data_IF_796735794586
#
_entry.id   IF_796735794586
#
_cell.length_a   1.000
_cell.length_b   1.000
_cell.length_c   1.000
_cell.angle_alpha   90.00
_cell.angle_beta   90.00
_cell.angle_gamma   90.00
#
_symmetry.space_group_name_H-M   'P 1'
#
loop_
_entity.id
_entity.type
_entity.pdbx_description
1 polymer ?
#
# COMPACT_ATOMS: atom_id res chain seq x y z
N UNK A 1 4.56 7.11 -24.31
CA UNK A 1 5.59 6.57 -23.26
C UNK A 1 4.87 5.19 -23.32
N UNK A 2 5.69 4.05 -23.12
CA UNK A 2 4.88 2.47 -22.65
C UNK A 2 3.86 2.32 -21.41
N UNK A 3 3.07 1.50 -21.47
CA UNK A 3 1.75 1.59 -20.83
C UNK A 3 2.54 0.82 -19.20
N UNK A 4 3.25 -0.24 -20.00
CA UNK A 4 3.75 -0.75 -18.23
C UNK A 4 4.65 -0.13 -17.54
N UNK A 5 5.37 0.86 -18.17
CA UNK A 5 5.72 2.12 -17.57
C UNK A 5 4.94 3.49 -17.08
N UNK A 6 3.64 3.74 -17.24
CA UNK A 6 3.15 4.30 -17.16
C UNK A 6 1.97 3.62 -15.75
N UNK A 7 1.92 2.62 -15.66
CA UNK A 7 0.90 2.02 -15.24
C UNK A 7 1.49 1.65 -13.70
N UNK A 8 3.30 1.25 -13.86
CA UNK A 8 4.13 1.48 -12.19
C UNK A 8 3.91 2.96 -11.84
N UNK A 9 3.92 3.94 -12.76
CA UNK A 9 4.22 5.40 -12.24
C UNK A 9 2.62 6.01 -11.76
N UNK A 10 1.36 5.15 -12.47
CA UNK A 10 0.45 5.28 -11.91
C UNK A 10 0.51 4.84 -10.18
N UNK A 11 0.90 3.41 -10.27
CA UNK A 11 1.07 2.89 -9.32
C UNK A 11 1.83 3.08 -7.68
N UNK A 12 3.47 4.47 -8.35
CA UNK A 12 3.70 4.43 -7.52
C UNK A 12 3.48 6.05 -6.83
N UNK A 13 2.58 7.01 -8.00
CA UNK A 13 1.56 8.13 -7.04
C UNK A 13 0.55 7.69 -6.46
N UNK A 14 0.36 6.77 -6.97
CA UNK A 14 -1.65 6.23 -5.87
C UNK A 14 -0.48 5.82 -4.77
N UNK A 15 0.24 5.27 -4.76
CA UNK A 15 0.71 4.81 -3.10
C UNK A 15 1.14 6.00 -2.24
N UNK A 16 2.20 7.00 -3.27
CA UNK A 16 2.62 7.87 -2.48
C UNK A 16 1.62 8.63 -1.39
N UNK A 17 -0.30 9.22 -2.71
CA UNK A 17 -1.23 9.69 -2.22
C UNK A 17 -1.37 8.46 -0.83
N UNK A 18 -1.97 7.14 -0.95
CA UNK A 18 -1.86 6.58 0.25
C UNK A 18 -1.12 6.59 1.23
N UNK A 19 0.01 6.97 1.52
CA UNK A 19 1.11 7.24 2.52
C UNK A 19 0.66 8.38 3.19
N UNK A 20 0.15 9.59 2.46
CA UNK A 20 -0.03 10.58 2.96
C UNK A 20 -1.59 10.97 3.53
N UNK A 21 -2.78 9.43 3.65
CA UNK A 21 -3.66 9.59 4.35
C UNK A 21 -3.59 8.80 5.88
N UNK A 22 -4.12 9.53 6.61
CA UNK A 22 -4.59 9.23 7.99
C UNK A 22 -4.61 7.69 8.18
N UNK A 23 -5.65 7.01 7.04
CA UNK A 23 -6.49 5.58 6.91
C UNK A 23 -6.54 5.03 5.83
N UNK A 24 -5.93 3.99 5.70
CA UNK A 24 -5.94 2.54 4.59
C UNK A 24 -7.31 2.98 4.10
N UNK A 25 -7.73 2.44 2.88
CA UNK A 25 -8.79 2.49 1.98
C UNK A 25 -9.32 3.68 1.52
N UNK A 26 -8.61 4.93 0.92
CA UNK A 26 -9.09 5.94 0.58
C UNK A 26 -8.84 6.25 -0.94
N UNK A 27 -10.29 6.00 -1.88
CA UNK A 27 -9.92 5.96 -3.36
C UNK A 27 -10.08 7.86 -4.04
N UNK A 28 -8.91 8.05 -4.84
CA UNK A 28 -8.44 8.72 -5.38
C UNK A 28 -8.89 9.04 -6.72
N UNK A 29 -9.08 10.09 -7.14
CA UNK A 29 -9.76 10.40 -8.78
C UNK A 29 -8.52 10.52 -9.73
N UNK A 30 -8.64 9.46 -10.50
CA UNK A 30 -7.78 9.00 -11.72
C UNK A 30 -6.98 10.30 -12.15
N UNK A 31 -7.61 11.45 -12.15
CA UNK A 31 -7.55 12.91 -12.71
C UNK A 31 -6.49 13.32 -11.80
N UNK A 32 -6.75 12.99 -10.48
CA UNK A 32 -5.60 13.47 -9.60
C UNK A 32 -3.94 13.16 -9.60
N UNK A 33 -4.11 11.65 -9.94
CA UNK A 33 -3.44 10.84 -10.35
C UNK A 33 -2.37 11.51 -11.52
N UNK A 34 -3.29 11.75 -12.69
CA UNK A 34 -2.72 11.98 -13.85
C UNK A 34 -2.01 13.73 -13.53
N UNK A 35 -2.63 14.24 -13.00
CA UNK A 35 -2.05 15.71 -12.77
C UNK A 35 -0.89 15.72 -12.25
N UNK A 36 -0.45 14.71 -11.15
CA UNK A 36 0.54 14.51 -10.18
C UNK A 36 2.05 14.01 -10.83
N UNK A 37 1.27 12.53 -11.64
CA UNK A 37 2.42 12.28 -13.01
C UNK A 37 2.56 13.49 -13.93
N UNK A 38 1.67 14.40 -14.53
CA UNK A 38 2.18 15.05 -15.42
C UNK A 38 1.76 14.28 -16.88
N UNK A 39 0.40 14.00 -17.16
CA UNK A 39 0.49 13.08 -18.24
C UNK A 39 -1.16 13.74 -18.17
N UNK A 40 -1.40 14.13 -19.51
CA UNK A 40 -2.92 15.08 -20.37
C UNK A 40 -3.42 13.84 -20.63
N UNK A 41 -2.66 12.04 -21.32
CA UNK A 41 -3.70 11.35 -21.90
C UNK A 41 -4.50 10.58 -20.91
N UNK A 42 -5.04 11.10 -20.35
CA UNK A 42 -6.34 10.41 -19.08
C UNK A 42 -6.68 8.46 -19.90
N UNK A 43 -6.72 8.41 -21.15
CA UNK A 43 -6.82 7.46 -22.31
C UNK A 43 -6.23 6.01 -21.52
N UNK A 44 -4.57 6.65 -21.94
CA UNK A 44 -3.67 5.35 -21.70
C UNK A 44 -3.90 5.39 -19.86
N UNK A 45 -3.81 6.43 -19.28
CA UNK A 45 -3.76 6.19 -17.47
C UNK A 45 -4.98 5.23 -17.17
N UNK A 46 -6.15 5.31 -17.78
CA UNK A 46 -7.42 4.41 -17.59
C UNK A 46 -7.31 2.96 -17.82
N UNK A 47 -6.14 2.82 -18.78
CA UNK A 47 -5.82 1.84 -19.43
C UNK A 47 -4.81 1.08 -18.77
N UNK A 48 -3.62 2.00 -17.96
CA UNK A 48 -3.01 1.49 -17.09
C UNK A 48 -3.26 0.98 -16.00
N UNK A 49 -4.25 2.04 -15.49
CA UNK A 49 -4.99 1.87 -14.12
C UNK A 49 -5.98 0.04 -14.12
N UNK A 50 -6.69 -0.24 -15.13
CA UNK A 50 -7.07 -1.29 -15.89
C UNK A 50 -6.34 -2.66 -15.71
N UNK A 51 -4.76 -2.35 -16.19
CA UNK A 51 -3.72 -3.29 -16.20
C UNK A 51 -3.41 -3.77 -14.84
N UNK A 52 -3.63 -2.59 -14.16
CA UNK A 52 -3.12 -3.01 -12.54
C UNK A 52 -3.99 -3.65 -11.38
N UNK A 53 -5.21 -3.16 -11.95
CA UNK A 53 -6.69 -3.73 -11.37
C UNK A 53 -6.61 -5.47 -11.83
N UNK A 54 -6.25 -5.71 -13.21
CA UNK A 54 -6.84 -7.21 -13.76
C UNK A 54 -5.45 -7.85 -12.62
N UNK A 55 -4.56 -7.07 -12.70
CA UNK A 55 -3.37 -7.90 -11.34
C UNK A 55 -3.54 -8.10 -10.46
N UNK A 56 -4.93 -7.21 -10.05
CA UNK A 56 -5.14 -7.28 -8.27
C UNK A 56 -4.57 -6.09 -7.49
N UNK A 57 -3.46 -5.49 -8.27
CA UNK A 57 -3.07 -4.30 -7.39
C UNK A 57 -3.50 -3.16 -7.30
N UNK A 58 -4.77 -3.00 -7.59
CA UNK A 58 -5.63 -1.67 -7.77
C UNK A 58 -7.02 -2.39 -7.47
N UNK A 59 -7.78 -1.51 -7.07
CA UNK A 59 -9.29 -1.40 -7.11
C UNK A 59 -10.06 -0.37 -7.66
N UNK A 60 -10.58 -0.30 -8.95
CA UNK A 60 -11.29 1.35 -9.09
C UNK A 60 -12.60 0.97 -8.96
N UNK A 61 -13.36 1.88 -8.77
CA UNK A 61 -14.35 2.42 -8.75
C UNK A 61 -15.05 3.43 -9.52
N UNK A 62 -16.24 3.32 -9.98
CA UNK A 62 -16.81 4.31 -10.85
C UNK A 62 -17.63 4.72 -10.41
N UNK A 63 -18.04 5.60 -9.45
CA UNK A 63 -19.39 6.47 -9.16
C UNK A 63 -19.99 6.49 -10.84
N UNK A 64 -21.34 6.54 -10.67
CA UNK A 64 -22.63 6.57 -11.74
C UNK A 64 -22.20 8.37 -12.37
N UNK A 65 -22.08 9.22 -11.42
CA UNK A 65 -22.09 10.71 -11.65
C UNK A 65 -20.26 11.14 -11.60
N UNK A 66 -19.62 10.15 -10.93
CA UNK A 66 -18.23 10.42 -10.51
C UNK A 66 -16.95 10.09 -11.14
N UNK A 67 -16.24 10.81 -10.90
CA UNK A 67 -15.28 10.80 -11.85
C UNK A 67 -14.21 8.98 -11.23
N UNK A 68 -13.61 8.31 -12.68
CA UNK A 68 -12.99 7.10 -11.87
C UNK A 68 -12.25 7.26 -11.13
N UNK A 69 -12.36 6.72 -9.89
CA UNK A 69 -11.17 6.55 -8.91
C UNK A 69 -10.44 5.42 -8.68
N UNK A 70 -9.40 5.37 -8.09
CA UNK A 70 -8.14 3.93 -7.84
C UNK A 70 -7.84 3.94 -6.24
N UNK A 71 -8.42 2.75 -5.70
CA UNK A 71 -7.39 2.31 -4.44
C UNK A 71 -6.39 1.13 -4.31
N UNK A 72 -4.97 1.61 -3.97
CA UNK A 72 -4.15 0.41 -3.84
C UNK A 72 -4.71 -0.54 -3.19
N UNK A 73 -4.37 -1.95 -3.69
CA UNK A 73 -4.76 -2.92 -2.73
C UNK A 73 -3.23 -3.19 -2.23
N UNK A 74 -3.17 -4.15 -1.20
CA UNK A 74 -2.19 -4.58 -0.16
C UNK A 74 -1.00 -4.98 -1.32
N UNK A 75 -1.63 -6.36 -1.98
CA UNK A 75 -0.33 -6.54 -3.23
C UNK A 75 0.67 -5.07 -4.06
N UNK A 76 -0.93 -4.58 -4.29
CA UNK A 76 -0.21 -3.03 -4.99
C UNK A 76 1.02 -2.20 -4.28
N UNK A 77 0.74 -2.15 -2.80
CA UNK A 77 1.68 -1.93 -1.82
C UNK A 77 2.99 -2.26 -1.90
N UNK A 78 2.85 -3.84 -1.84
CA UNK A 78 4.20 -4.23 -1.77
C UNK A 78 4.71 -4.58 -2.98
N UNK A 79 4.25 -4.14 -4.37
CA UNK A 79 4.49 -4.43 -5.97
C UNK A 79 5.35 -2.98 -5.86
N UNK A 80 4.66 -1.64 -5.29
CA UNK A 80 5.98 -0.67 -5.26
C UNK A 80 7.11 -0.81 -4.50
N UNK A 81 6.81 -1.08 -3.32
CA UNK A 81 7.46 -1.42 -2.21
C UNK A 81 8.86 -2.45 -3.16
N UNK A 82 8.87 -3.29 -3.71
CA UNK A 82 9.86 -3.77 -3.94
C UNK A 82 9.81 -3.55 -5.46
N UNK A 83 10.02 -2.25 -5.87
CA UNK A 83 10.26 -1.49 -6.86
C UNK A 83 9.79 -1.48 -8.65
N UNK A 84 8.74 -2.21 -8.47
CA UNK A 84 8.19 -2.76 -9.93
C UNK A 84 9.06 -3.65 -10.59
N UNK A 85 8.70 -3.84 -12.09
CA UNK A 85 9.40 -4.20 -12.89
C UNK A 85 9.99 -3.30 -13.66
N UNK A 86 9.37 -2.23 -13.90
CA UNK A 86 10.32 -1.31 -15.16
C UNK A 86 11.36 -0.46 -14.52
N UNK A 87 11.35 -0.54 -13.16
CA UNK A 87 12.36 0.43 -12.66
C UNK A 87 12.09 1.96 -12.86
N UNK A 88 11.05 2.12 -12.81
CA UNK A 88 10.12 4.08 -12.92
C UNK A 88 10.15 4.02 -11.38
N UNK A 89 9.49 3.18 -10.85
CA UNK A 89 9.02 3.53 -9.08
C UNK A 89 10.04 3.91 -8.51
N UNK A 90 11.14 3.42 -8.73
CA UNK A 90 12.41 4.03 -7.90
C UNK A 90 13.13 5.24 -8.36
N UNK A 91 13.14 5.65 -9.86
CA UNK A 91 13.23 6.53 -10.40
C UNK A 91 12.19 8.10 -10.22
N UNK A 92 10.84 7.82 -10.16
CA UNK A 92 9.95 8.67 -9.93
C UNK A 92 10.41 9.07 -8.58
N UNK A 93 10.69 8.17 -7.38
CA UNK A 93 9.93 7.85 -5.45
C UNK A 93 11.50 8.60 -5.41
N UNK A 94 13.32 8.59 -6.59
CA UNK A 94 14.00 9.85 -6.01
C UNK A 94 13.97 10.94 -6.80
N UNK A 95 13.14 11.44 -7.85
CA UNK A 95 13.48 12.44 -8.42
C UNK A 95 11.97 12.60 -9.24
N UNK A 96 10.93 12.91 -8.81
CA UNK A 96 9.57 12.90 -9.16
C UNK A 96 9.79 14.04 -10.03
N UNK A 97 10.63 15.26 -9.95
CA UNK A 97 10.25 16.72 -10.80
C UNK A 97 10.68 16.22 -12.32
N UNK A 98 12.23 15.09 -12.28
CA UNK A 98 12.29 14.57 -13.33
C UNK A 98 11.88 13.81 -14.12
N UNK A 99 11.01 12.90 -13.42
CA UNK A 99 10.45 11.99 -14.47
C UNK A 99 9.50 12.87 -14.66
N UNK A 100 8.55 13.46 -14.12
CA UNK A 100 6.99 14.47 -14.49
C UNK A 100 7.34 15.10 -15.97
N UNK A 101 8.73 15.67 -15.91
CA UNK A 101 9.31 16.70 -16.71
C UNK A 101 9.40 15.66 -18.32
N UNK A 102 9.69 14.21 -17.78
CA UNK A 102 9.59 13.30 -18.97
C UNK A 102 8.69 12.97 -19.73
N UNK A 103 7.46 12.64 -18.92
CA UNK A 103 6.04 12.41 -19.37
C UNK A 103 5.97 13.66 -20.27
N UNK A 104 5.62 14.85 -20.00
CA UNK A 104 5.25 15.89 -20.46
C UNK A 104 5.66 15.99 -21.71
N UNK A 105 7.07 15.39 -22.08
CA UNK A 105 7.94 15.82 -23.43
C UNK A 105 8.14 14.80 -24.18
N UNK A 106 7.14 13.98 -24.03
CA UNK A 106 7.30 12.08 -24.93
C UNK A 106 7.94 11.77 -24.73
N UNK A 107 9.86 11.82 -24.17
CA UNK A 107 10.98 11.62 -24.45
C UNK A 107 11.61 10.43 -23.71
N UNK A 108 11.66 9.46 -24.62
CA UNK A 108 12.11 8.29 -23.90
C UNK A 108 12.95 8.23 -22.61
N UNK A 109 12.52 7.57 -21.55
CA UNK A 109 13.45 7.68 -20.69
C UNK A 109 14.65 6.89 -20.76
N UNK A 110 16.05 7.55 -20.48
CA UNK A 110 17.23 7.22 -20.67
C UNK A 110 17.42 6.60 -19.28
N UNK A 111 17.33 5.30 -18.54
CA UNK A 111 16.91 4.96 -17.42
C UNK A 111 18.70 4.74 -16.92
N UNK A 112 19.36 4.65 -18.02
CA UNK A 112 20.98 4.57 -17.80
C UNK A 112 21.47 5.71 -17.49
N UNK A 113 21.15 6.80 -17.60
CA UNK A 113 21.73 8.34 -17.45
C UNK A 113 21.16 8.67 -16.43
N UNK A 114 20.52 8.49 -15.21
CA UNK A 114 20.02 8.93 -14.24
C UNK A 114 21.44 8.94 -13.53
N UNK A 115 21.57 9.75 -12.64
CA UNK A 115 22.44 10.04 -11.42
C UNK A 115 22.57 8.44 -10.58
N UNK A 116 23.43 8.00 -9.82
CA UNK A 116 23.20 6.74 -9.27
C UNK A 116 22.71 7.07 -7.55
N UNK A 117 21.76 5.61 -7.71
CA UNK A 117 21.76 5.94 -6.16
C UNK A 117 22.19 6.75 -4.80
N UNK A 118 22.19 7.22 -3.86
CA UNK A 118 22.88 7.76 -3.21
C UNK A 118 23.13 6.70 -2.40
N UNK A 119 24.43 6.06 -2.59
CA UNK A 119 25.18 4.99 -1.69
C UNK A 119 24.06 3.60 -1.04
N UNK A 120 24.12 2.84 -2.31
CA UNK A 120 23.41 1.07 -1.90
C UNK A 120 24.05 1.08 -0.57
N UNK A 121 23.51 1.11 0.70
CA UNK A 121 23.95 -0.18 1.72
C UNK A 121 23.19 -1.30 0.91
N UNK A 122 24.09 -2.07 0.64
CA UNK A 122 23.93 -3.48 -0.25
C UNK A 122 23.23 -3.82 1.84
N UNK A 123 21.97 -4.35 1.44
CA UNK A 123 22.06 -5.58 2.23
C UNK A 123 22.02 -6.81 1.38
N UNK A 124 23.43 -7.15 2.38
CA UNK A 124 23.49 -8.72 1.44
C UNK A 124 22.17 -9.53 1.76
N UNK A 125 21.62 -10.31 0.36
CA UNK A 125 20.89 -11.37 0.11
C UNK A 125 21.13 -12.14 1.00
N UNK A 126 20.47 -12.71 2.02
CA UNK A 126 20.04 -13.82 2.62
C UNK A 126 18.63 -14.04 2.20
N UNK A 127 18.54 -14.89 1.05
CA UNK A 127 17.52 -15.38 0.53
C UNK A 127 16.97 -16.40 1.76
N UNK A 128 16.35 -15.30 2.67
CA UNK A 128 14.96 -16.52 3.63
C UNK A 128 13.80 -16.04 2.79
N UNK A 129 12.76 -17.24 2.38
CA UNK A 129 11.77 -17.38 2.85
C UNK A 129 11.20 -16.85 3.48
N UNK A 130 10.21 -16.20 3.84
CA UNK A 130 9.76 -14.86 5.00
C UNK A 130 9.19 -16.04 6.12
N UNK A 131 10.35 -16.09 6.97
CA UNK A 131 10.49 -17.12 8.43
C UNK A 131 8.35 -15.84 8.87
N UNK A 132 7.48 -16.44 8.81
CA UNK A 132 6.28 -16.07 9.29
C UNK A 132 6.52 -15.45 10.84
N UNK A 133 7.01 -14.39 10.90
CA UNK A 133 7.19 -13.71 11.98
C UNK A 133 6.21 -14.20 13.19
N UNK A 134 6.40 -14.51 14.43
CA UNK A 134 5.16 -14.41 15.45
C UNK A 134 4.34 -13.97 15.63
N UNK A 135 4.58 -12.50 15.19
CA UNK A 135 3.76 -11.32 15.40
C UNK A 135 3.31 -11.71 14.46
N UNK A 136 3.36 -11.65 12.68
CA UNK A 136 2.71 -11.73 11.40
C UNK A 136 1.36 -13.05 12.11
N UNK A 137 1.90 -14.52 12.50
CA UNK A 137 1.19 -15.66 12.86
C UNK A 137 -0.04 -14.99 13.70
N UNK A 138 0.19 -14.32 14.98
CA UNK A 138 -0.60 -13.67 15.71
C UNK A 138 -1.80 -13.01 15.14
N UNK A 139 -1.35 -12.17 14.19
CA UNK A 139 -2.16 -11.10 13.46
C UNK A 139 -3.05 -11.67 12.88
N UNK A 140 -2.85 -13.02 11.67
CA UNK A 140 -3.62 -14.02 11.28
C UNK A 140 -4.62 -14.44 12.39
N UNK A 141 -4.34 -14.84 13.42
CA UNK A 141 -5.02 -15.75 14.26
C UNK A 141 -6.13 -15.44 14.60
N UNK A 142 -5.79 -13.88 15.11
CA UNK A 142 -6.89 -12.78 15.14
C UNK A 142 -7.91 -12.87 14.32
N UNK A 143 -7.50 -12.38 13.41
CA UNK A 143 -8.30 -12.25 11.83
C UNK A 143 -9.04 -13.48 11.65
N UNK A 144 -8.78 -14.51 12.00
CA UNK A 144 -9.52 -15.94 11.55
C UNK A 144 -10.70 -15.95 13.07
N UNK A 145 -10.21 -15.63 14.75
CA UNK A 145 -11.13 -15.50 15.18
C UNK A 145 -11.89 -14.60 14.73
N UNK A 146 -12.19 -13.41 14.78
CA UNK A 146 -12.90 -12.53 14.26
C UNK A 146 -13.88 -13.25 13.56
N UNK A 147 -13.05 -13.47 12.14
CA UNK A 147 -14.35 -14.01 11.19
C UNK A 147 -15.19 -15.13 11.41
N UNK A 148 -14.24 -16.55 12.34
CA UNK A 148 -15.44 -17.14 12.66
C UNK A 148 -16.16 -16.99 13.94
N UNK A 149 -16.01 -15.81 14.77
CA UNK A 149 -17.16 -15.51 16.30
C UNK A 149 -18.43 -15.31 15.72
N UNK A 150 -18.98 -16.32 16.21
CA UNK A 150 -20.62 -15.91 16.07
C UNK A 150 -21.49 -14.82 16.73
N UNK A 151 -20.54 -14.74 17.95
CA UNK A 151 -20.87 -13.48 18.69
C UNK A 151 -21.05 -12.26 17.84
N UNK A 152 -20.34 -11.90 17.12
CA UNK A 152 -20.33 -10.46 16.12
C UNK A 152 -21.37 -10.29 15.08
N UNK A 153 -22.29 -8.95 15.26
CA UNK A 153 -22.76 -9.14 14.02
C UNK A 153 -21.99 -8.46 13.01
N UNK A 154 -22.71 -8.52 12.00
CA UNK A 154 -21.44 -8.02 10.12
C UNK A 154 -21.28 -6.91 10.74
N UNK A 155 -21.93 -5.86 10.90
CA UNK A 155 -21.16 -4.42 11.21
C UNK A 155 -19.90 -4.48 11.80
N UNK A 156 -20.19 -5.10 12.79
CA UNK A 156 -18.82 -5.35 14.24
C UNK A 156 -17.90 -6.00 13.53
N UNK A 157 -18.00 -7.33 13.28
CA UNK A 157 -17.12 -7.98 12.40
C UNK A 157 -16.29 -7.37 11.23
N UNK A 158 -16.72 -6.68 10.50
CA UNK A 158 -16.09 -6.35 9.18
C UNK A 158 -15.42 -5.12 9.98
N UNK A 159 -15.95 -4.25 10.80
CA UNK A 159 -15.25 -3.17 11.46
C UNK A 159 -13.89 -4.30 12.24
N UNK A 160 -13.80 -4.47 12.99
CA UNK A 160 -12.73 -5.71 13.50
C UNK A 160 -11.85 -5.98 12.48
N UNK A 161 -12.29 -6.50 11.35
CA UNK A 161 -11.63 -7.33 10.33
C UNK A 161 -10.61 -6.08 9.93
N UNK A 162 -11.54 -4.88 9.80
CA UNK A 162 -10.61 -3.91 9.18
C UNK A 162 -9.49 -3.06 9.87
N UNK A 163 -9.99 -3.55 11.51
CA UNK A 163 -8.65 -2.73 12.17
C UNK A 163 -7.48 -3.86 12.60
N UNK A 164 -8.09 -4.85 12.41
CA UNK A 164 -7.19 -5.82 12.50
C UNK A 164 -5.18 -5.85 11.28
N UNK A 165 -6.34 -5.52 10.14
CA UNK A 165 -5.99 -5.50 8.57
C UNK A 165 -4.91 -4.39 8.79
N UNK A 166 -5.22 -3.07 9.37
CA UNK A 166 -4.73 -1.91 9.81
C UNK A 166 -3.40 -2.40 10.52
N UNK A 167 -3.93 -2.76 11.56
CA UNK A 167 -2.61 -2.86 12.22
C UNK A 167 -1.28 -4.14 11.49
N UNK A 168 -2.01 -5.07 10.71
CA UNK A 168 -1.06 -5.46 9.91
C UNK A 168 -0.27 -4.52 8.93
N UNK A 169 -0.83 -3.87 8.41
CA UNK A 169 -0.22 -2.97 7.38
C UNK A 169 0.65 -2.10 8.85
N UNK A 170 0.25 -1.47 9.75
CA UNK A 170 0.98 -0.52 10.37
C UNK A 170 2.50 -1.61 10.87
N UNK A 171 2.61 -2.36 11.25
CA UNK A 171 3.45 -3.49 11.81
C UNK A 171 4.67 -3.97 10.11
N UNK A 172 4.01 -3.60 9.39
CA UNK A 172 4.74 -3.96 8.28
C UNK A 172 5.77 -2.41 7.40
N UNK A 173 5.64 -1.41 8.11
CA UNK A 173 6.06 -0.02 8.11
C UNK A 173 7.16 0.08 8.62
N UNK A 174 8.59 0.81 8.17
CA UNK A 174 9.37 0.92 8.57
C UNK A 174 9.64 1.69 9.65
N UNK A 175 8.57 2.83 9.78
CA UNK A 175 8.05 4.07 10.30
C UNK A 175 6.40 3.60 11.30
N UNK A 176 6.43 2.83 12.49
CA UNK A 176 5.18 2.87 12.94
C UNK A 176 4.44 3.60 13.47
N UNK A 177 3.10 3.77 13.30
CA UNK A 177 1.92 4.90 13.90
C UNK A 177 1.79 4.06 15.21
N UNK A 178 2.90 4.04 15.95
CA UNK A 178 2.31 3.68 17.76
C UNK A 178 1.30 4.22 18.22
N UNK A 179 0.91 5.53 18.16
CA UNK A 179 -0.42 5.42 18.46
C UNK A 179 -1.56 5.38 18.10
N UNK A 180 -1.33 4.98 16.69
CA UNK A 180 -2.91 4.19 15.78
C UNK A 180 -2.62 2.79 16.27
N UNK A 181 -1.68 2.35 16.29
CA UNK A 181 -1.46 0.64 17.04
C UNK A 181 -2.39 0.60 18.05
N UNK A 182 -1.93 1.57 19.07
CA UNK A 182 -2.17 1.32 20.67
C UNK A 182 -3.78 1.45 20.50
N UNK A 183 -4.07 2.42 19.86
CA UNK A 183 -5.87 2.89 19.92
C UNK A 183 -6.72 1.51 19.45
N UNK A 184 -6.36 1.16 18.16
CA UNK A 184 -7.12 -0.30 17.80
C UNK A 184 -6.66 -1.77 18.45
N UNK A 185 -5.08 -1.47 18.80
CA UNK A 185 -5.76 -2.77 19.98
C UNK A 185 -6.48 -2.40 20.85
N UNK A 186 -6.99 -1.14 21.70
CA UNK A 186 -7.40 -1.11 22.68
C UNK A 186 -8.93 -1.36 21.68
N UNK A 187 -9.26 -0.86 21.14
CA UNK A 187 -10.62 -0.74 20.39
C UNK A 187 -10.70 -2.44 20.20
N UNK A 188 -9.80 -3.37 19.62
CA UNK A 188 -10.06 -4.84 19.48
C UNK A 188 -9.89 -5.71 20.78
N UNK A 189 -9.65 -5.36 21.82
CA UNK A 189 -9.52 -6.08 22.90
C UNK A 189 -11.11 -6.28 23.77
N UNK A 190 -11.92 -5.30 23.39
CA UNK A 190 -13.04 -4.73 23.68
C UNK A 190 -13.68 -6.62 23.19
N UNK A 191 -13.59 -7.16 22.40
CA UNK A 191 -14.01 -8.11 21.81
C UNK A 191 -13.28 -9.48 22.59
N UNK A 192 -14.29 -10.24 23.21
CA UNK A 192 -13.74 -11.23 24.32
C UNK A 192 -12.95 -12.29 24.21
N UNK A 193 -13.65 -12.75 22.66
CA UNK A 193 -13.21 -14.15 21.62
C UNK A 193 -11.49 -14.34 21.65
N UNK A 194 -11.00 -12.90 21.13
CA UNK A 194 -9.60 -12.27 21.05
C UNK A 194 -8.72 -11.57 22.06
N UNK A 195 -9.40 -11.09 22.97
CA UNK A 195 -8.67 -10.32 24.12
C UNK A 195 -7.32 -10.63 24.54
N UNK A 196 -6.94 -11.63 24.64
CA UNK A 196 -5.52 -12.33 25.48
C UNK A 196 -4.58 -12.13 24.03
N UNK A 197 -5.10 -12.41 22.86
CA UNK A 197 -4.39 -12.34 21.68
C UNK A 197 -4.17 -10.89 21.50
N UNK A 198 -4.72 -9.83 21.68
CA UNK A 198 -4.42 -8.99 21.28
C UNK A 198 -3.80 -8.13 22.54
N UNK A 199 -3.62 -8.67 23.73
CA UNK A 199 -2.64 -8.21 24.80
C UNK A 199 -1.73 -8.58 24.40
N UNK A 200 -1.28 -10.23 23.73
CA UNK A 200 0.03 -10.91 23.22
C UNK A 200 0.82 -9.75 22.27
N UNK A 201 0.15 -9.34 21.23
CA UNK A 201 0.41 -8.38 20.11
C UNK A 201 0.78 -7.41 20.76
N UNK A 202 0.10 -6.28 21.69
CA UNK A 202 0.48 -5.33 22.40
C UNK A 202 1.92 -5.76 23.03
N UNK A 203 2.18 -6.77 23.96
CA UNK A 203 3.34 -6.69 24.48
C UNK A 203 4.30 -6.94 23.21
N UNK A 204 4.07 -7.30 21.87
CA UNK A 204 5.10 -7.81 21.32
C UNK A 204 5.50 -6.70 20.11
N UNK A 205 4.70 -5.82 20.16
CA UNK A 205 4.78 -4.46 19.04
C UNK A 205 4.84 -3.50 19.80
N UNK A 206 4.44 -2.73 21.21
CA UNK A 206 4.46 -1.51 21.88
C UNK A 206 5.39 -1.82 23.27
N UNK A 207 5.92 -3.00 23.36
CA UNK A 207 6.57 -2.75 24.55
C UNK A 207 8.61 -2.91 24.32
N UNK A 208 8.98 -3.01 22.68
CA UNK A 208 9.87 -3.18 22.47
C UNK A 208 10.67 -1.78 22.85
N UNK A 209 11.82 -1.64 23.07
CA UNK A 209 12.60 -0.61 23.66
C UNK A 209 13.36 0.23 22.21
#
# INVERSE_FOLDING_TARGET
>A
MDIHVLAELFMASLYDLAEQQPHSYFFFPVQEIAARIGTENLEQLVQAALTMESRGLVSLASDPFGPLSAMISPDGIWFVENGGETGIIGAYRSNPSAVVASVNKDIPIDIENLPPPLESVEPDRILETPEITGIELLVSYIADAIADDDSLDTAAREDALRDIETVRIQLGRTTKNVSLISVLLDSLSNIPSIRQMIVDLGAAVLDKP
#
